data_IF_813065017545
#
_entry.id   IF_813065017545
#
_cell.length_a   1.000
_cell.length_b   1.000
_cell.length_c   1.000
_cell.angle_alpha   90.00
_cell.angle_beta   90.00
_cell.angle_gamma   90.00
#
_symmetry.space_group_name_H-M   'P 1'
#
loop_
_entity.id
_entity.type
_entity.pdbx_description
1 polymer ?
#
# COMPACT_ATOMS: atom_id res chain seq x y z
N UNK A 1 -31.97 -32.42 -13.22
CA UNK A 1 -31.23 -32.84 -12.82
C UNK A 1 -30.74 -31.62 -11.15
N UNK A 2 -30.47 -31.44 -10.19
CA UNK A 2 -30.04 -30.74 -9.31
C UNK A 2 -28.55 -30.04 -9.68
N UNK A 3 -28.81 -29.02 -10.12
CA UNK A 3 -27.81 -28.01 -10.31
C UNK A 3 -27.18 -27.04 -9.39
N UNK A 4 -25.99 -26.94 -9.50
CA UNK A 4 -25.17 -26.20 -7.91
C UNK A 4 -25.25 -24.41 -9.01
N UNK A 5 -25.66 -23.18 -8.10
CA UNK A 5 -25.69 -21.91 -8.21
C UNK A 5 -24.44 -21.78 -9.07
N UNK A 6 -23.99 -20.35 -10.02
CA UNK A 6 -22.75 -19.87 -10.12
C UNK A 6 -22.36 -18.79 -8.85
N UNK A 7 -20.85 -19.39 -8.94
CA UNK A 7 -20.33 -18.20 -8.34
C UNK A 7 -20.27 -16.85 -8.80
N UNK A 8 -20.00 -15.50 -7.55
CA UNK A 8 -19.92 -14.29 -8.09
C UNK A 8 -18.74 -14.07 -7.33
N UNK A 9 -18.15 -12.76 -8.03
CA UNK A 9 -17.05 -12.15 -7.45
C UNK A 9 -17.33 -10.61 -7.36
N UNK A 10 -17.07 -10.21 -6.37
CA UNK A 10 -17.01 -8.61 -6.28
C UNK A 10 -15.51 -7.99 -5.44
N UNK A 11 -15.09 -7.28 -6.28
CA UNK A 11 -13.65 -6.24 -5.89
C UNK A 11 -14.97 -5.32 -4.92
N UNK A 12 -13.35 -5.63 -3.49
CA UNK A 12 -13.63 -4.88 -2.35
C UNK A 12 -12.51 -3.88 -2.38
N UNK A 13 -12.79 -2.37 -2.47
CA UNK A 13 -11.72 -1.18 -2.07
C UNK A 13 -11.16 -1.23 -0.61
N UNK A 14 -10.26 -1.36 -0.16
CA UNK A 14 -10.17 -1.68 1.43
C UNK A 14 -8.43 0.07 1.55
N UNK A 15 -9.19 0.52 2.42
CA UNK A 15 -7.97 1.30 2.74
C UNK A 15 -7.04 0.74 3.43
N UNK A 16 -5.62 1.33 3.28
CA UNK A 16 -4.12 0.48 3.57
C UNK A 16 -4.35 0.67 5.58
N UNK A 17 -5.36 1.32 5.87
CA UNK A 17 -5.09 1.94 7.31
C UNK A 17 -6.03 0.80 8.18
N UNK A 18 -7.17 0.82 7.38
CA UNK A 18 -8.16 -0.52 7.69
C UNK A 18 -7.33 -2.10 7.55
N UNK A 19 -6.72 -2.27 6.87
CA UNK A 19 -5.66 -3.59 6.85
C UNK A 19 -5.08 -3.95 8.37
N UNK A 20 -4.96 -3.04 9.41
CA UNK A 20 -4.30 -3.04 10.42
C UNK A 20 -5.62 -3.81 11.81
N UNK A 21 -7.21 -3.43 11.17
CA UNK A 21 -7.79 -3.55 12.52
C UNK A 21 -8.97 -4.82 11.81
N UNK A 22 -9.49 -5.64 12.32
CA UNK A 22 -10.96 -6.02 11.99
C UNK A 22 -11.75 -4.90 12.13
N UNK A 23 -12.03 -5.16 11.00
CA UNK A 23 -13.71 -4.17 10.41
C UNK A 23 -14.90 -5.24 9.79
N UNK A 24 -15.74 -4.41 10.04
CA UNK A 24 -17.46 -4.93 9.39
C UNK A 24 -17.23 -3.94 8.03
N UNK A 25 -17.50 -4.51 6.79
CA UNK A 25 -17.94 -3.72 5.92
C UNK A 25 -19.40 -4.36 5.56
N UNK A 26 -20.22 -3.48 4.66
CA UNK A 26 -21.79 -3.65 4.23
C UNK A 26 -21.66 -3.88 2.75
N UNK A 27 -21.73 -5.08 2.10
CA UNK A 27 -21.34 -5.23 0.56
C UNK A 27 -22.98 -5.31 0.63
N UNK A 28 -23.12 -4.61 -0.73
CA UNK A 28 -24.52 -4.48 -1.51
C UNK A 28 -23.66 -5.11 -3.26
N UNK A 29 -24.50 -6.09 -3.66
CA UNK A 29 -24.54 -6.85 -4.82
C UNK A 29 -25.96 -7.24 -5.50
N UNK A 30 -25.82 -7.47 -6.37
CA UNK A 30 -27.23 -8.00 -7.62
C UNK A 30 -26.69 -9.49 -7.81
N UNK A 31 -27.62 -10.07 -7.19
CA UNK A 31 -27.61 -11.93 -7.67
C UNK A 31 -28.12 -11.90 -8.89
N UNK A 32 -27.63 -12.33 -10.35
CA UNK A 32 -28.13 -12.41 -11.68
C UNK A 32 -29.45 -14.18 -11.62
N UNK A 33 -30.58 -13.66 -11.61
CA UNK A 33 -31.36 -15.03 -11.45
C UNK A 33 -31.59 -15.77 -13.37
N UNK A 34 -31.23 -16.51 -13.70
CA UNK A 34 -30.77 -17.05 -15.15
C UNK A 34 -32.47 -17.57 -15.45
N UNK A 35 -32.80 -17.63 -16.48
CA UNK A 35 -34.20 -18.63 -16.84
C UNK A 35 -33.66 -19.61 -17.60
N UNK A 36 -34.56 -20.43 -17.73
CA UNK A 36 -34.38 -21.75 -18.56
C UNK A 36 -33.73 -21.70 -20.10
N UNK A 37 -33.32 -20.88 -20.54
CA UNK A 37 -32.44 -20.56 -21.47
C UNK A 37 -30.95 -19.68 -21.34
N UNK A 38 -30.63 -19.73 -19.95
CA UNK A 38 -29.62 -19.29 -19.09
C UNK A 38 -29.50 -17.40 -19.52
N UNK A 39 -29.94 -16.73 -20.14
CA UNK A 39 -30.56 -14.88 -20.00
C UNK A 39 -30.92 -14.95 -18.53
N UNK A 40 -30.02 -13.44 -18.09
CA UNK A 40 -30.76 -13.30 -16.96
C UNK A 40 -32.33 -12.38 -17.02
N UNK A 41 -33.32 -12.85 -16.35
CA UNK A 41 -34.51 -12.77 -16.22
C UNK A 41 -35.08 -11.89 -15.04
N UNK A 42 -33.98 -11.44 -14.19
CA UNK A 42 -34.22 -11.01 -12.85
C UNK A 42 -32.69 -10.47 -12.12
N UNK A 43 -32.34 -9.31 -11.67
CA UNK A 43 -31.68 -9.07 -10.52
C UNK A 43 -32.11 -9.15 -9.00
N UNK A 44 -32.35 -9.69 -7.89
CA UNK A 44 -32.02 -9.67 -6.61
C UNK A 44 -31.19 -9.02 -5.78
N UNK A 45 -31.57 -7.52 -5.53
CA UNK A 45 -30.37 -7.00 -4.98
C UNK A 45 -30.27 -7.65 -3.35
N UNK A 46 -29.17 -7.67 -2.86
CA UNK A 46 -28.51 -8.00 -1.71
C UNK A 46 -27.75 -7.51 -1.07
N UNK A 47 -27.71 -7.35 0.57
CA UNK A 47 -27.03 -6.66 1.18
C UNK A 47 -26.21 -7.68 2.33
N UNK A 48 -24.92 -7.79 2.53
CA UNK A 48 -24.34 -8.42 3.61
C UNK A 48 -23.38 -7.39 4.21
N UNK A 49 -23.55 -7.59 5.91
CA UNK A 49 -22.26 -7.60 6.69
C UNK A 49 -21.28 -8.59 6.74
N UNK A 50 -19.82 -8.10 6.34
CA UNK A 50 -18.91 -8.99 6.56
C UNK A 50 -17.85 -8.20 6.99
N UNK A 51 -16.87 -9.29 7.94
CA UNK A 51 -16.19 -9.61 8.68
C UNK A 51 -14.90 -9.57 7.71
N UNK A 52 -13.90 -8.47 7.33
CA UNK A 52 -12.65 -8.34 6.95
C UNK A 52 -11.57 -8.77 8.07
N UNK A 53 -10.96 -9.43 8.16
CA UNK A 53 -10.21 -10.02 8.64
C UNK A 53 -8.61 -8.79 8.81
N UNK A 54 -8.14 -8.74 10.32
CA UNK A 54 -6.62 -7.92 10.21
C UNK A 54 -5.93 -8.63 9.11
N UNK A 55 -4.75 -7.98 8.28
CA UNK A 55 -3.68 -8.75 7.30
C UNK A 55 -4.32 -8.89 6.18
N UNK A 56 -5.20 -8.42 5.82
CA UNK A 56 -5.84 -8.73 4.45
C UNK A 56 -4.82 -7.87 3.53
N UNK A 57 -3.98 -9.05 2.74
CA UNK A 57 -3.51 -8.52 1.48
C UNK A 57 -3.82 -8.01 0.22
N UNK A 58 -3.22 -7.45 -0.23
CA UNK A 58 -3.95 -6.61 -2.30
C UNK A 58 -4.04 -8.41 -2.96
N UNK A 59 -5.52 -8.31 -3.97
CA UNK A 59 -5.60 -9.51 -4.32
C UNK A 59 -6.16 -10.71 -3.56
N UNK A 60 -6.46 -10.80 -2.19
CA UNK A 60 -6.37 -11.85 -1.39
C UNK A 60 -8.04 -12.30 -1.23
N UNK A 61 -8.37 -13.54 -1.43
CA UNK A 61 -10.31 -13.92 -2.17
C UNK A 61 -10.55 -14.31 -0.43
N UNK A 62 -11.61 -14.02 -0.46
CA UNK A 62 -12.51 -14.08 0.61
C UNK A 62 -13.80 -14.81 0.36
N UNK A 63 -14.14 -16.04 0.82
CA UNK A 63 -15.25 -17.19 0.41
C UNK A 63 -16.10 -17.00 1.72
N UNK A 64 -17.50 -16.31 1.10
CA UNK A 64 -18.79 -16.65 1.42
C UNK A 64 -19.80 -17.86 0.90
N UNK A 65 -19.71 -18.52 1.60
CA UNK A 65 -20.44 -20.17 0.98
C UNK A 65 -21.48 -19.47 0.94
N UNK A 66 -22.53 -20.17 0.10
CA UNK A 66 -23.58 -20.19 -0.05
C UNK A 66 -24.43 -19.06 -0.61
N UNK A 67 -23.77 -17.66 -0.78
CA UNK A 67 -24.13 -16.55 -1.23
C UNK A 67 -23.94 -16.17 -2.46
N UNK A 68 -23.71 -17.30 -3.89
CA UNK A 68 -23.89 -16.87 -4.47
C UNK A 68 -25.11 -16.82 -5.60
N UNK A 69 -25.64 -17.21 -6.37
CA UNK A 69 -26.64 -17.66 -7.25
C UNK A 69 -27.42 -18.91 -6.82
N UNK A 70 -28.59 -18.75 -6.83
CA UNK A 70 -29.58 -19.94 -6.61
C UNK A 70 -29.42 -21.22 -7.20
N UNK A 71 -28.91 -22.16 -6.49
CA UNK A 71 -29.06 -23.50 -7.17
C UNK A 71 -30.28 -23.72 -8.09
N UNK A 72 -30.65 -24.60 -9.08
CA UNK A 72 -31.85 -24.73 -9.74
C UNK A 72 -32.11 -26.53 -9.48
N UNK A 73 -33.89 -26.82 -9.50
CA UNK A 73 -33.92 -28.20 -8.98
C UNK A 73 -33.85 -28.57 -7.03
N UNK A 74 -33.53 -28.02 -6.47
CA UNK A 74 -32.94 -28.46 -5.31
C UNK A 74 -31.76 -28.30 -4.68
N UNK A 75 -30.54 -27.70 -6.11
CA UNK A 75 -29.44 -27.96 -6.08
C UNK A 75 -28.70 -26.69 -5.15
N UNK A 76 -27.73 -26.72 -3.99
CA UNK A 76 -26.91 -25.66 -3.54
C UNK A 76 -26.34 -24.50 -4.03
N UNK A 77 -27.17 -23.05 -3.55
CA UNK A 77 -26.06 -21.87 -4.28
C UNK A 77 -24.68 -22.16 -4.57
N UNK A 78 -24.43 -21.34 -5.41
CA UNK A 78 -23.02 -20.92 -5.62
C UNK A 78 -22.49 -20.01 -4.28
N UNK A 79 -21.09 -19.40 -4.41
CA UNK A 79 -20.60 -19.02 -3.76
C UNK A 79 -20.34 -17.64 -3.81
N UNK A 80 -20.09 -16.81 -2.82
CA UNK A 80 -19.65 -15.42 -2.63
C UNK A 80 -17.86 -15.09 -2.67
N UNK A 81 -17.01 -14.60 -3.46
CA UNK A 81 -16.05 -14.79 -3.57
C UNK A 81 -15.45 -12.93 -3.61
N UNK A 82 -15.26 -12.22 -2.07
CA UNK A 82 -14.82 -11.17 -1.67
C UNK A 82 -13.14 -10.32 -2.73
N UNK A 83 -13.35 -9.89 -3.80
CA UNK A 83 -11.10 -9.37 -3.62
C UNK A 83 -11.33 -8.51 -3.08
N UNK A 84 -10.04 -8.78 -2.65
CA UNK A 84 -9.32 -7.41 -1.56
C UNK A 84 -8.60 -6.73 -2.50
N UNK A 85 -8.82 -5.40 -2.86
CA UNK A 85 -7.51 -4.54 -3.15
C UNK A 85 -7.90 -3.46 -2.30
N UNK A 86 -5.94 -3.50 -2.17
CA UNK A 86 -5.64 -2.02 -1.07
C UNK A 86 -5.53 -0.96 -1.98
N UNK A 87 -6.47 0.00 -1.53
CA UNK A 87 -6.27 1.41 -2.76
C UNK A 87 -4.91 2.09 -2.83
N UNK A 88 -4.47 2.98 -3.67
CA UNK A 88 -2.96 2.85 -3.79
C UNK A 88 -3.07 4.51 -2.16
N UNK A 89 -2.03 4.44 -1.29
CA UNK A 89 -1.89 5.30 -0.80
C UNK A 89 -0.96 6.27 -0.94
N UNK A 90 -1.74 7.87 -0.46
CA UNK A 90 -0.52 8.53 -1.07
C UNK A 90 0.75 9.03 -0.19
N UNK A 91 1.34 8.15 0.59
CA UNK A 91 2.43 8.09 1.03
C UNK A 91 3.42 6.81 1.38
N UNK A 92 2.61 5.76 1.23
CA UNK A 92 2.87 4.65 1.34
C UNK A 92 2.70 3.57 0.10
N UNK A 93 4.06 3.10 -0.17
CA UNK A 93 4.36 1.72 -1.68
C UNK A 93 4.10 0.55 -0.86
N UNK A 94 3.45 0.07 -1.28
CA UNK A 94 3.33 -1.51 -0.96
C UNK A 94 4.23 -2.60 -1.53
N UNK A 95 5.31 -3.24 -0.79
CA UNK A 95 6.21 -3.90 -1.34
C UNK A 95 6.38 -5.24 -0.76
N UNK A 96 5.61 -6.42 -1.50
CA UNK A 96 5.19 -7.47 -0.88
C UNK A 96 4.38 -7.70 0.91
N UNK A 97 5.10 -7.66 1.83
CA UNK A 97 4.97 -7.62 3.15
C UNK A 97 5.38 -5.83 3.50
N UNK A 98 6.53 -5.63 3.33
CA UNK A 98 6.91 -4.26 3.51
C UNK A 98 6.36 -3.28 3.11
N UNK A 99 6.24 -1.65 3.72
CA UNK A 99 6.37 -0.59 3.16
C UNK A 99 7.16 0.28 2.99
N UNK A 100 7.06 1.28 1.82
CA UNK A 100 8.32 2.04 1.66
C UNK A 100 7.30 3.38 1.67
N UNK A 101 8.29 4.23 2.38
CA UNK A 101 7.77 5.87 2.60
C UNK A 101 8.95 6.59 1.82
N UNK A 102 8.82 7.60 0.66
CA UNK A 102 9.82 8.53 0.63
C UNK A 102 10.37 9.64 2.04
N UNK A 103 11.49 10.02 2.12
CA UNK A 103 11.03 10.56 3.43
C UNK A 103 12.42 11.77 2.24
N UNK A 104 11.63 13.04 2.10
CA UNK A 104 12.05 14.46 1.49
C UNK A 104 13.07 14.86 2.75
N UNK A 105 14.36 15.43 2.68
CA UNK A 105 15.15 15.84 3.68
C UNK A 105 16.61 16.21 2.69
N UNK A 106 16.60 17.85 3.14
CA UNK A 106 17.63 18.86 2.70
C UNK A 106 18.72 18.38 2.69
N UNK A 107 19.99 19.15 1.84
CA UNK A 107 21.38 18.28 1.82
C UNK A 107 22.28 18.62 3.34
N UNK A 108 21.84 19.21 3.86
CA UNK A 108 22.33 19.36 5.29
C UNK A 108 21.78 18.38 6.54
N UNK A 109 20.75 18.14 6.15
CA UNK A 109 20.28 16.80 7.41
C UNK A 109 21.40 15.96 7.04
N UNK A 110 21.29 15.63 5.35
CA UNK A 110 21.66 14.32 4.92
C UNK A 110 23.26 14.28 4.97
N UNK A 111 23.84 15.41 5.06
CA UNK A 111 24.99 15.45 5.35
C UNK A 111 25.59 15.85 6.97
N UNK A 112 24.93 16.32 7.34
CA UNK A 112 25.42 16.34 9.13
C UNK A 112 24.71 15.66 9.81
N UNK A 113 23.64 14.87 9.34
CA UNK A 113 22.44 13.97 10.62
C UNK A 113 21.80 14.29 10.68
N UNK A 114 20.24 14.33 11.21
CA UNK A 114 19.38 15.10 11.79
C UNK A 114 18.09 14.17 12.54
N UNK A 115 17.11 14.43 13.04
CA UNK A 115 16.27 13.88 13.51
C UNK A 115 14.92 14.14 12.97
N UNK A 116 14.12 12.96 11.79
CA UNK A 116 13.16 13.71 11.68
C UNK A 116 12.10 12.39 12.35
N UNK A 117 10.90 13.15 11.92
CA UNK A 117 9.40 13.15 11.97
C UNK A 117 8.77 11.96 10.88
N UNK A 118 8.45 10.79 10.80
CA UNK A 118 8.12 10.11 9.94
C UNK A 118 6.54 9.76 10.40
N UNK A 119 5.88 9.79 9.48
CA UNK A 119 4.60 8.89 9.61
C UNK A 119 4.64 7.64 9.74
N UNK A 120 3.84 6.86 10.25
CA UNK A 120 3.79 5.23 10.00
C UNK A 120 2.05 4.99 10.18
N UNK A 121 1.81 3.60 9.49
CA UNK A 121 0.33 3.66 9.76
C UNK A 121 -0.58 3.93 10.70
N UNK A 122 -0.16 4.02 11.99
CA UNK A 122 -0.50 4.07 13.13
C UNK A 122 -0.23 5.33 13.86
N UNK A 123 1.01 5.61 14.04
CA UNK A 123 1.75 6.78 14.70
C UNK A 123 3.04 7.40 14.04
N UNK A 124 3.16 8.48 14.00
CA UNK A 124 4.78 9.26 13.43
C UNK A 124 5.65 8.82 14.54
N UNK A 125 7.01 8.73 14.20
CA UNK A 125 8.12 8.08 14.61
C UNK A 125 9.05 8.97 14.33
N UNK A 126 9.96 9.43 15.58
CA UNK A 126 11.53 9.89 15.51
C UNK A 126 12.06 9.13 14.58
N UNK A 127 12.62 9.49 13.42
CA UNK A 127 13.54 8.36 12.39
C UNK A 127 14.96 9.41 12.72
N UNK A 128 16.07 8.35 13.03
CA UNK A 128 17.77 9.54 13.49
C UNK A 128 18.03 9.34 11.92
N UNK A 129 18.66 9.99 10.99
CA UNK A 129 18.96 9.68 9.70
C UNK A 129 20.70 10.10 10.03
N UNK A 130 21.40 9.33 9.65
CA UNK A 130 22.92 9.27 10.10
C UNK A 130 23.38 10.43 9.38
N UNK A 131 24.81 10.87 9.91
CA UNK A 131 25.78 11.74 9.24
C UNK A 131 26.18 11.38 7.95
N UNK A 132 26.29 11.57 6.39
CA UNK A 132 26.74 11.49 5.52
C UNK A 132 25.86 10.39 4.89
N UNK A 133 24.21 10.42 4.90
CA UNK A 133 23.31 9.78 4.57
C UNK A 133 23.55 9.98 2.78
N UNK A 134 23.40 8.91 2.22
CA UNK A 134 23.26 9.09 0.40
C UNK A 134 21.42 9.42 0.10
N UNK A 135 21.70 9.92 -1.17
CA UNK A 135 20.20 9.63 -1.86
C UNK A 135 19.69 8.39 -1.88
N UNK A 136 18.45 7.79 -1.98
CA UNK A 136 18.43 6.67 -2.31
C UNK A 136 18.05 5.71 -1.20
N UNK A 137 19.18 5.91 -0.08
CA UNK A 137 19.47 5.43 0.89
C UNK A 137 18.32 4.56 1.79
N UNK A 138 18.08 3.76 1.78
CA UNK A 138 16.77 2.60 2.60
C UNK A 138 17.04 2.49 4.09
N UNK A 139 16.54 3.31 4.76
CA UNK A 139 16.67 3.51 6.40
C UNK A 139 15.68 2.08 6.87
N UNK A 140 15.86 1.33 7.46
CA UNK A 140 14.80 0.34 8.28
C UNK A 140 14.39 0.63 9.24
N UNK A 141 12.65 0.63 9.55
CA UNK A 141 12.00 0.82 10.68
C UNK A 141 11.36 -0.70 11.13
N UNK A 142 11.87 -1.12 11.87
CA UNK A 142 11.32 -2.76 12.19
C UNK A 142 9.82 -2.60 12.68
N UNK A 143 8.67 -3.70 12.26
CA UNK A 143 8.01 -3.91 12.77
C UNK A 143 6.52 -3.06 12.52
N UNK A 144 6.63 -1.88 11.67
CA UNK A 144 5.79 -0.80 11.18
C UNK A 144 6.16 -0.56 9.55
N UNK A 145 5.37 -2.48 9.07
CA UNK A 145 5.03 -2.62 7.57
C UNK A 145 3.57 -3.34 8.37
N UNK A 146 3.32 -4.30 6.62
CA UNK A 146 1.92 -4.75 6.86
C UNK A 146 1.34 -5.84 8.14
N UNK A 147 0.44 -6.16 8.73
CA UNK A 147 0.38 -7.14 9.57
C UNK A 147 -0.03 -8.43 9.02
N UNK A 148 0.60 -9.23 9.27
CA UNK A 148 -0.19 -10.68 8.72
C UNK A 148 -0.19 -11.61 10.09
N UNK A 149 -1.42 -12.64 9.48
CA UNK A 149 -1.00 -13.91 10.08
C UNK A 149 -0.04 -14.16 10.83
N UNK A 150 1.24 -14.44 10.12
CA UNK A 150 2.43 -14.80 10.30
C UNK A 150 3.46 -13.93 11.21
N UNK A 151 3.30 -12.88 10.15
CA UNK A 151 4.25 -12.27 10.42
C UNK A 151 4.70 -10.78 10.74
N UNK A 152 4.49 -9.49 10.94
CA UNK A 152 4.69 -7.65 10.77
C UNK A 152 5.68 -7.69 9.92
N UNK A 153 5.76 -7.28 8.31
CA UNK A 153 6.78 -6.49 7.92
C UNK A 153 7.23 -5.27 8.38
N UNK A 154 8.08 -4.10 7.58
CA UNK A 154 8.99 -3.13 8.15
C UNK A 154 8.71 -1.88 6.78
N UNK A 155 8.61 -1.30 8.01
CA UNK A 155 8.77 0.07 6.95
C UNK A 155 10.36 0.88 6.63
N UNK A 156 10.30 0.58 5.21
CA UNK A 156 11.77 1.93 4.66
C UNK A 156 11.57 2.89 4.16
N UNK A 157 12.00 3.59 4.67
CA UNK A 157 11.90 5.16 4.50
C UNK A 157 13.43 5.02 3.79
N UNK A 158 13.00 5.48 2.48
CA UNK A 158 13.93 5.62 1.31
C UNK A 158 13.92 7.46 1.32
N UNK A 159 15.06 7.73 1.11
CA UNK A 159 15.62 8.83 1.47
C UNK A 159 15.88 9.62 0.16
N UNK A 160 15.14 10.72 -0.02
CA UNK A 160 15.20 11.81 -0.85
C UNK A 160 15.81 13.19 -0.68
N UNK A 161 16.67 13.41 -1.19
CA UNK A 161 17.35 14.42 -1.21
C UNK A 161 16.84 16.08 -1.83
N UNK A 162 16.34 16.79 -0.95
CA UNK A 162 15.57 17.83 -1.87
C UNK A 162 16.32 19.56 -1.89
N UNK A 163 16.40 20.40 -2.70
CA UNK A 163 16.95 21.36 -2.93
C UNK A 163 15.49 22.60 -2.49
N UNK A 164 16.38 23.59 -1.69
CA UNK A 164 15.43 24.46 -1.41
C UNK A 164 15.44 25.39 -2.66
N UNK A 165 14.15 26.31 -2.73
CA UNK A 165 14.05 27.07 -4.17
C UNK A 165 15.42 27.79 -4.38
N UNK A 166 15.64 28.89 -5.43
CA UNK A 166 16.59 29.33 -5.91
C UNK A 166 16.92 30.33 -4.77
N UNK A 167 18.51 30.38 -4.91
CA UNK A 167 19.09 30.99 -3.37
C UNK A 167 19.49 32.23 -3.86
N UNK A 168 19.64 33.29 -2.68
CA UNK A 168 20.12 34.32 -3.21
C UNK A 168 21.38 34.60 -3.07
N UNK A 169 21.57 35.51 -3.36
CA UNK A 169 23.41 35.88 -3.15
C UNK A 169 23.94 35.44 -2.23
N UNK A 170 23.63 35.39 -0.69
CA UNK A 170 24.53 34.97 0.10
C UNK A 170 24.07 33.56 0.23
N UNK A 171 22.99 33.07 0.68
CA UNK A 171 23.02 31.33 0.11
C UNK A 171 24.00 30.87 -0.93
N UNK A 172 24.22 31.56 -2.01
CA UNK A 172 24.62 31.59 -3.52
C UNK A 172 26.19 31.13 -3.05
N UNK A 173 26.43 32.24 -2.13
CA UNK A 173 28.06 32.40 -1.81
C UNK A 173 28.51 31.21 -0.48
N UNK A 174 27.52 30.40 -0.07
CA UNK A 174 27.60 29.40 0.61
C UNK A 174 27.59 27.98 0.33
N UNK A 175 26.78 28.19 -0.85
CA UNK A 175 26.33 26.61 -1.91
C UNK A 175 28.48 27.13 -2.97
N UNK A 176 28.88 27.97 -3.15
CA UNK A 176 30.03 28.17 -4.01
C UNK A 176 31.58 27.59 -3.09
N UNK A 177 31.21 27.84 -1.80
CA UNK A 177 32.60 27.77 -0.89
C UNK A 177 32.33 26.26 -0.15
N UNK A 178 31.15 25.46 0.01
CA UNK A 178 30.80 24.32 -0.61
C UNK A 178 31.17 23.50 -1.30
N UNK A 179 31.33 23.44 -2.90
CA UNK A 179 31.29 23.65 -4.40
C UNK A 179 33.37 23.29 -4.43
N UNK A 180 34.07 23.95 -3.72
CA UNK A 180 35.28 24.18 -3.83
C UNK A 180 35.83 23.76 -2.63
N UNK A 181 35.22 23.29 -1.79
CA UNK A 181 36.01 22.34 -0.43
C UNK A 181 35.30 20.86 -0.67
N UNK A 182 34.56 20.80 -1.80
CA UNK A 182 34.30 19.73 -2.61
C UNK A 182 34.48 19.09 -3.74
N UNK A 183 35.65 19.54 -4.67
CA UNK A 183 35.89 19.84 -5.74
C UNK A 183 36.51 18.67 -5.74
N UNK A 184 36.55 17.28 -5.29
CA UNK A 184 37.10 15.93 -5.33
C UNK A 184 35.69 15.23 -6.17
N UNK A 185 34.47 15.27 -5.35
CA UNK A 185 33.79 14.67 -5.53
C UNK A 185 33.36 15.05 -7.16
N UNK A 186 32.82 13.67 -7.86
CA UNK A 186 32.85 13.58 -9.14
C UNK A 186 31.10 12.60 -8.71
N UNK A 187 29.92 13.25 -8.98
CA UNK A 187 28.05 12.64 -8.63
C UNK A 187 28.22 12.02 -10.09
N UNK A 188 28.85 11.81 -11.19
CA UNK A 188 28.57 11.25 -12.49
C UNK A 188 30.25 10.15 -13.00
N UNK A 189 30.48 9.85 -11.83
CA UNK A 189 31.83 9.15 -11.82
C UNK A 189 31.28 7.58 -12.98
N UNK A 190 30.18 7.26 -12.69
CA UNK A 190 29.66 5.72 -12.99
C UNK A 190 29.29 6.14 -14.36
N UNK A 191 29.31 7.65 -15.05
CA UNK A 191 29.01 7.49 -16.86
C UNK A 191 29.58 6.93 -17.47
N UNK A 192 31.31 6.63 -17.04
CA UNK A 192 32.47 5.84 -18.21
C UNK A 192 32.63 4.50 -17.79
N UNK A 193 31.50 3.72 -17.19
CA UNK A 193 31.84 2.46 -17.28
C UNK A 193 30.86 1.53 -17.90
N UNK A 194 29.72 1.97 -19.11
CA UNK A 194 29.38 1.07 -19.47
C UNK A 194 29.58 1.75 -21.46
#
# INVERSE_FOLDING_TARGET
>A
PATRGHDIEIEVAVFLEETLTEHKRTISYNLPVYNAFGMIEQEIPKTLNVKIPAGVGNGQRIRLKGQGTPGENGGPNGDLWLVIHIAPHPLFDIVGQDLEIVVPVSPWEAALGAKVTVPTLKESILLTIPPGSQAGQRLRVKGKGLVSKKQTGDLYAVLKIVMPPKPDENTAALWQQLADAQSSFDPRKDWGKA
#
